data_IF_041361129102
#
_entry.id   IF_041361129102
#
_cell.length_a   1.000
_cell.length_b   1.000
_cell.length_c   1.000
_cell.angle_alpha   90.00
_cell.angle_beta   90.00
_cell.angle_gamma   90.00
#
_symmetry.space_group_name_H-M   'P 1'
#
loop_
_entity.id
_entity.type
_entity.pdbx_description
1 polymer ?
#
# COMPACT_ATOMS: atom_id res chain seq x y z
N UNK A 1 -16.05 -14.67 -16.51
CA UNK A 1 -14.77 -14.39 -15.15
C UNK A 1 -15.35 -12.66 -14.84
N UNK A 2 -15.25 -12.17 -15.62
CA UNK A 2 -14.67 -10.81 -15.20
C UNK A 2 -16.22 -10.14 -14.80
N UNK A 3 -17.51 -10.02 -15.07
CA UNK A 3 -18.84 -9.90 -14.61
C UNK A 3 -19.55 -11.12 -13.66
N UNK A 4 -19.13 -11.76 -13.01
CA UNK A 4 -19.30 -12.57 -12.16
C UNK A 4 -18.46 -13.12 -10.66
N UNK A 5 -17.26 -12.47 -10.94
CA UNK A 5 -16.27 -12.94 -9.96
C UNK A 5 -15.43 -11.72 -9.91
N UNK A 6 -15.75 -11.07 -10.03
CA UNK A 6 -14.86 -9.51 -9.55
C UNK A 6 -13.28 -9.48 -9.83
N UNK A 7 -13.80 -9.90 -11.10
CA UNK A 7 -11.71 -9.73 -11.73
C UNK A 7 -11.88 -8.46 -12.58
N UNK A 8 -11.15 -7.47 -11.69
CA UNK A 8 -10.45 -6.36 -12.51
C UNK A 8 -9.09 -6.12 -12.45
N UNK A 9 -8.68 -4.90 -13.30
CA UNK A 9 -7.29 -4.48 -13.49
C UNK A 9 -7.54 -3.22 -12.28
N UNK A 10 -7.15 -3.41 -11.25
CA UNK A 10 -7.17 -2.73 -9.93
C UNK A 10 -6.54 -1.56 -10.26
N UNK A 11 -5.62 -1.24 -10.75
CA UNK A 11 -4.71 -0.04 -11.10
C UNK A 11 -4.33 -0.33 -12.71
N UNK A 12 -3.94 0.81 -13.51
CA UNK A 12 -2.99 1.64 -14.34
C UNK A 12 -2.28 2.38 -13.73
N UNK A 13 -0.58 2.42 -13.02
CA UNK A 13 0.21 3.53 -12.61
C UNK A 13 1.69 3.56 -13.60
N UNK A 14 1.34 5.26 -13.87
CA UNK A 14 2.50 5.92 -14.67
C UNK A 14 3.73 5.87 -13.21
N UNK A 15 4.31 5.49 -13.58
CA UNK A 15 5.78 5.89 -13.02
C UNK A 15 6.33 6.73 -13.61
N UNK A 16 6.66 8.12 -13.03
CA UNK A 16 7.65 8.94 -13.68
C UNK A 16 9.47 9.37 -12.75
N UNK A 17 9.76 9.59 -13.49
CA UNK A 17 10.78 10.07 -12.60
C UNK A 17 11.14 11.47 -12.76
N UNK A 18 11.61 11.89 -11.74
CA UNK A 18 11.27 13.24 -11.20
C UNK A 18 12.92 14.14 -11.33
N UNK A 19 14.07 13.38 -11.95
CA UNK A 19 15.46 13.46 -11.33
C UNK A 19 15.75 15.29 -12.09
N UNK A 20 15.34 15.35 -13.14
CA UNK A 20 15.39 15.96 -14.41
C UNK A 20 14.96 17.14 -13.93
N UNK A 21 13.78 17.33 -13.12
CA UNK A 21 12.89 18.32 -12.49
C UNK A 21 13.86 19.19 -11.41
N UNK A 22 14.74 18.68 -10.98
CA UNK A 22 15.07 19.57 -10.04
C UNK A 22 15.78 21.14 -10.30
N UNK A 23 15.65 21.44 -9.04
CA UNK A 23 16.00 23.26 -9.71
C UNK A 23 16.29 23.64 -7.71
N UNK A 24 17.29 25.04 -7.32
CA UNK A 24 17.57 25.35 -6.20
C UNK A 24 16.11 26.48 -6.23
N UNK A 25 15.44 26.80 -7.48
CA UNK A 25 14.30 27.69 -7.16
C UNK A 25 13.14 26.84 -7.40
N UNK A 26 12.15 27.33 -6.11
CA UNK A 26 11.18 26.42 -5.73
C UNK A 26 9.79 26.64 -6.93
N UNK A 27 9.72 28.01 -7.12
CA UNK A 27 8.88 27.98 -8.03
C UNK A 27 9.14 27.41 -9.51
N UNK A 28 10.22 26.96 -10.05
CA UNK A 28 10.78 26.43 -10.93
C UNK A 28 10.60 25.22 -10.54
N UNK A 29 10.73 24.61 -9.88
CA UNK A 29 11.36 22.84 -9.38
C UNK A 29 9.28 22.18 -9.61
N UNK A 30 8.75 23.27 -9.37
CA UNK A 30 7.30 22.99 -9.08
C UNK A 30 6.66 23.17 -10.38
N UNK A 31 7.01 23.93 -11.59
CA UNK A 31 6.53 24.29 -12.70
C UNK A 31 7.66 23.15 -13.54
N UNK A 32 8.44 22.72 -13.38
CA UNK A 32 9.08 21.53 -13.71
C UNK A 32 8.39 20.29 -13.84
N UNK A 33 8.06 19.72 -12.36
CA UNK A 33 7.58 18.76 -11.76
C UNK A 33 5.98 18.97 -12.68
N UNK A 34 5.13 19.88 -12.66
CA UNK A 34 4.10 19.89 -12.97
C UNK A 34 4.10 19.81 -14.91
N UNK A 35 4.79 20.39 -15.43
CA UNK A 35 4.62 20.68 -16.87
C UNK A 35 5.25 19.06 -17.50
N UNK A 36 6.07 18.22 -16.57
CA UNK A 36 6.46 16.99 -17.05
C UNK A 36 5.08 15.82 -16.73
N UNK A 37 4.49 15.82 -15.48
CA UNK A 37 3.70 15.31 -15.18
C UNK A 37 2.56 15.19 -16.30
N UNK A 38 2.00 16.64 -16.61
CA UNK A 38 1.46 16.82 -17.63
C UNK A 38 1.49 16.67 -19.04
N UNK A 39 2.48 16.51 -19.74
CA UNK A 39 2.97 15.55 -20.80
C UNK A 39 2.99 14.44 -20.86
N UNK A 40 3.53 13.65 -20.14
CA UNK A 40 3.48 12.22 -20.08
C UNK A 40 2.04 11.54 -19.37
N UNK A 41 1.44 12.16 -18.51
CA UNK A 41 -0.03 11.41 -17.92
C UNK A 41 -1.21 12.25 -18.64
N UNK A 42 -1.24 13.20 -19.91
CA UNK A 42 -2.20 13.52 -20.50
C UNK A 42 -2.90 12.48 -21.18
N UNK A 43 -2.95 11.67 -21.45
CA UNK A 43 -3.53 10.69 -21.95
C UNK A 43 -3.70 9.05 -21.07
N UNK A 44 -3.64 9.25 -19.99
CA UNK A 44 -3.24 7.95 -19.15
C UNK A 44 -4.76 7.68 -18.95
N UNK A 45 -5.51 8.19 -18.41
CA UNK A 45 -6.56 8.26 -17.93
C UNK A 45 -7.93 8.02 -19.40
N UNK A 46 -8.01 8.63 -20.38
CA UNK A 46 -8.45 8.57 -21.57
C UNK A 46 -7.73 7.05 -22.56
N UNK A 47 -6.73 6.58 -22.22
CA UNK A 47 -6.48 5.19 -22.39
C UNK A 47 -6.59 4.27 -21.62
N UNK A 48 -6.78 4.10 -20.28
CA UNK A 48 -7.17 2.98 -19.66
C UNK A 48 -8.67 2.99 -19.58
N UNK A 49 -9.14 4.12 -20.03
CA UNK A 49 -10.85 3.74 -20.21
C UNK A 49 -11.41 3.20 -21.92
N UNK A 50 -10.28 3.74 -22.57
CA UNK A 50 -10.39 3.01 -24.36
C UNK A 50 -10.44 1.38 -23.66
N UNK A 51 -9.10 1.17 -23.25
CA UNK A 51 -9.08 -0.43 -23.24
C UNK A 51 -9.49 -1.07 -22.54
N UNK A 52 -10.31 0.01 -21.39
CA UNK A 52 -11.30 -0.80 -20.70
C UNK A 52 -12.68 -1.46 -21.30
N UNK A 53 -13.24 -0.48 -22.50
CA UNK A 53 -14.12 -0.38 -23.11
C UNK A 53 -14.23 -1.41 -24.27
N UNK A 54 -12.89 -1.54 -24.94
CA UNK A 54 -12.82 -2.43 -25.48
C UNK A 54 -12.19 -3.71 -25.67
N UNK A 55 -11.61 -4.26 -24.34
CA UNK A 55 -11.28 -5.27 -23.82
C UNK A 55 -13.02 -5.72 -22.83
N UNK A 56 -13.59 -5.22 -22.07
CA UNK A 56 -14.75 -5.60 -21.40
C UNK A 56 -13.97 -5.80 -19.95
N UNK A 57 -12.89 -5.66 -19.72
CA UNK A 57 -12.34 -5.80 -18.61
C UNK A 57 -12.11 -4.45 -17.60
N UNK A 58 -13.28 -4.25 -16.34
CA UNK A 58 -12.46 -3.41 -15.38
C UNK A 58 -11.38 -2.85 -15.32
N UNK A 59 -10.70 -1.21 -15.45
CA UNK A 59 -9.69 -0.67 -15.24
C UNK A 59 -10.27 0.35 -13.79
N UNK A 60 -10.13 -0.03 -12.58
CA UNK A 60 -10.48 0.72 -11.42
C UNK A 60 -10.09 2.35 -11.33
N UNK A 61 -8.57 2.42 -11.10
CA UNK A 61 -8.17 3.08 -10.93
C UNK A 61 -7.01 3.32 -12.38
N UNK A 62 -6.98 5.13 -12.55
CA UNK A 62 -5.81 5.76 -12.98
C UNK A 62 -4.63 6.25 -12.40
N UNK A 63 -3.45 5.97 -11.90
CA UNK A 63 -2.39 6.30 -10.51
C UNK A 63 -1.31 7.00 -11.26
N UNK A 64 -0.71 7.91 -10.84
CA UNK A 64 0.62 8.14 -10.99
C UNK A 64 1.30 7.98 -9.40
N UNK A 65 2.68 7.30 -10.10
CA UNK A 65 3.25 6.73 -9.17
C UNK A 65 5.10 8.01 -9.28
N UNK A 66 5.62 8.94 -8.54
CA UNK A 66 6.78 9.97 -8.74
C UNK A 66 7.84 9.60 -7.98
N UNK A 67 9.34 10.04 -8.38
CA UNK A 67 10.82 9.90 -7.27
C UNK A 67 9.99 10.32 -5.63
N UNK A 68 10.16 10.04 -5.02
CA UNK A 68 10.79 10.35 -3.58
C UNK A 68 10.93 11.85 -3.69
N UNK A 69 9.50 13.05 -3.08
CA UNK A 69 9.82 14.18 -3.62
C UNK A 69 10.56 14.76 -2.40
N UNK A 70 10.99 13.50 -1.39
CA UNK A 70 12.21 13.98 -0.02
C UNK A 70 13.58 14.56 -1.46
N UNK A 71 14.16 13.41 -2.09
CA UNK A 71 15.08 13.77 -3.18
C UNK A 71 15.29 14.81 -4.57
N UNK A 72 13.99 14.86 -4.27
CA UNK A 72 13.58 15.93 -5.42
C UNK A 72 13.50 17.85 -4.79
N UNK A 73 13.25 18.01 -3.58
CA UNK A 73 12.78 19.23 -2.91
C UNK A 73 14.17 19.53 -2.24
N UNK A 74 15.06 18.67 -2.23
CA UNK A 74 16.45 18.86 -1.30
C UNK A 74 17.45 20.05 -1.54
N UNK A 75 17.10 20.86 -2.76
CA UNK A 75 17.91 21.68 -3.30
C UNK A 75 16.84 22.80 -3.08
N UNK A 76 15.59 23.28 -3.17
CA UNK A 76 14.72 24.53 -3.17
C UNK A 76 14.37 24.74 -1.85
N UNK A 77 13.55 23.51 -0.97
CA UNK A 77 13.21 23.59 0.19
C UNK A 77 13.71 23.70 1.08
N UNK A 78 13.65 24.70 2.48
CA UNK A 78 14.53 24.59 3.72
C UNK A 78 13.55 24.60 4.80
N UNK A 79 12.34 24.58 4.72
CA UNK A 79 11.32 23.97 5.88
C UNK A 79 9.96 23.32 5.08
N UNK A 80 9.57 22.88 6.52
CA UNK A 80 7.95 21.93 5.84
C UNK A 80 7.29 22.49 5.13
N UNK A 81 7.14 23.83 5.06
CA UNK A 81 5.78 24.11 4.36
C UNK A 81 6.07 24.69 2.46
N UNK A 82 7.50 24.88 2.59
CA UNK A 82 7.85 24.78 1.19
C UNK A 82 7.82 23.30 0.47
N UNK A 83 7.44 21.90 0.81
CA UNK A 83 7.39 20.87 0.45
C UNK A 83 5.77 20.63 0.65
N UNK A 84 4.75 21.88 1.56
CA UNK A 84 3.75 21.86 1.14
C UNK A 84 3.22 22.28 -0.30
N UNK A 85 3.51 22.99 -0.57
CA UNK A 85 3.75 23.72 -2.07
C UNK A 85 3.65 22.71 -2.97
N UNK A 86 4.83 21.95 -2.84
CA UNK A 86 4.92 20.72 -4.00
C UNK A 86 3.97 19.37 -4.00
N UNK A 87 3.61 19.36 -2.77
CA UNK A 87 1.93 18.57 -2.88
C UNK A 87 0.71 19.15 -3.25
N UNK A 88 0.66 20.66 -3.37
CA UNK A 88 -0.47 21.16 -4.30
C UNK A 88 -0.48 21.22 -5.19
N UNK A 89 0.92 21.04 -5.74
CA UNK A 89 1.40 21.33 -7.57
C UNK A 89 1.34 19.91 -7.61
N UNK A 90 1.44 18.79 -6.83
CA UNK A 90 1.12 17.49 -7.25
C UNK A 90 -0.68 17.07 -7.25
N UNK A 91 -1.32 17.98 -5.96
CA UNK A 91 -2.69 17.34 -6.56
C UNK A 91 -3.34 17.97 -7.57
N UNK A 92 -3.10 19.18 -8.10
CA UNK A 92 -3.48 20.58 -9.39
C UNK A 92 -2.86 19.50 -10.61
N UNK A 93 -1.63 19.17 -10.77
CA UNK A 93 -1.52 18.02 -11.74
C UNK A 93 -2.12 16.89 -11.69
N UNK A 94 -2.32 16.47 -10.71
CA UNK A 94 -3.46 14.94 -10.69
C UNK A 94 -5.11 15.11 -10.88
N UNK A 95 -5.11 16.41 -10.38
CA UNK A 95 -6.97 16.63 -11.15
C UNK A 95 -6.90 17.09 -12.07
N UNK A 96 -6.04 17.66 -13.00
CA UNK A 96 -6.15 18.22 -14.25
C UNK A 96 -6.16 17.04 -15.23
N UNK A 97 -4.87 15.84 -14.93
CA UNK A 97 -5.08 14.70 -15.61
C UNK A 97 -5.91 13.87 -15.21
N UNK A 98 -6.91 13.97 -14.47
CA UNK A 98 -8.11 13.00 -14.00
C UNK A 98 -7.42 11.92 -13.39
N UNK A 99 -6.48 11.59 -12.91
CA UNK A 99 -5.71 10.13 -12.09
C UNK A 99 -6.30 9.95 -10.86
N UNK A 100 -6.64 8.78 -10.10
CA UNK A 100 -7.16 8.74 -8.77
C UNK A 100 -6.64 9.13 -7.54
N UNK A 101 -5.45 8.76 -8.23
CA UNK A 101 -4.11 9.28 -6.81
C UNK A 101 -3.05 9.25 -7.12
N UNK A 102 -1.97 10.07 -6.37
CA UNK A 102 -0.59 10.22 -7.05
C UNK A 102 0.25 10.54 -6.12
N UNK A 103 1.08 9.13 -6.12
CA UNK A 103 1.84 8.48 -4.94
C UNK A 103 3.05 8.81 -5.12
N UNK A 104 4.26 9.28 -4.16
CA UNK A 104 5.72 9.92 -4.57
C UNK A 104 6.06 10.88 -3.52
N UNK A 105 5.28 11.23 -2.57
CA UNK A 105 5.17 12.49 -1.46
C UNK A 105 6.01 11.76 -0.46
N UNK A 106 7.30 10.79 -0.50
CA UNK A 106 7.63 10.25 0.32
C UNK A 106 8.80 10.70 0.72
N UNK A 107 9.79 9.67 1.42
CA UNK A 107 10.99 9.90 2.33
C UNK A 107 11.42 8.35 2.59
N UNK A 108 12.72 8.20 1.99
CA UNK A 108 13.82 6.66 2.59
C UNK A 108 14.61 7.29 3.47
N UNK A 109 14.44 6.97 4.68
CA UNK A 109 14.91 7.40 5.69
C UNK A 109 15.54 6.06 6.63
N UNK A 110 15.66 4.82 6.11
CA UNK A 110 15.77 3.38 6.44
C UNK A 110 17.23 2.95 7.41
N UNK A 111 18.24 4.56 6.53
CA UNK A 111 19.30 3.99 7.36
C UNK A 111 19.57 5.72 8.16
N UNK A 112 19.28 6.70 7.39
CA UNK A 112 19.64 8.06 8.26
C UNK A 112 18.33 8.96 8.05
N UNK A 113 18.97 10.08 8.03
CA UNK A 113 17.57 10.80 7.75
C UNK A 113 18.73 12.74 7.64
N UNK A 114 18.19 12.98 6.26
CA UNK A 114 19.10 14.24 5.93
C UNK A 114 17.51 15.33 6.43
N UNK A 115 18.27 16.80 6.47
CA UNK A 115 17.46 17.87 6.93
C UNK A 115 15.88 17.81 6.11
N UNK A 116 16.44 17.44 4.43
CA UNK A 116 15.14 18.16 3.82
C UNK A 116 14.47 16.69 3.68
N UNK A 117 14.89 15.75 4.13
CA UNK A 117 13.94 14.43 4.44
C UNK A 117 12.98 14.91 6.13
N UNK A 118 13.74 15.19 7.07
CA UNK A 118 12.86 15.53 8.23
C UNK A 118 12.06 16.65 7.75
N UNK A 119 12.26 17.79 6.87
CA UNK A 119 10.98 18.82 6.26
C UNK A 119 10.04 18.48 6.00
N UNK A 120 10.43 17.03 4.88
CA UNK A 120 9.20 16.47 4.18
C UNK A 120 8.21 16.04 4.98
N UNK A 121 8.98 14.63 6.00
CA UNK A 121 8.05 14.24 6.86
C UNK A 121 7.55 14.96 8.00
N UNK A 122 7.72 16.27 8.75
CA UNK A 122 7.04 17.17 9.21
C UNK A 122 5.96 18.06 8.54
N UNK A 123 6.23 18.03 6.85
CA UNK A 123 5.07 18.47 6.41
C UNK A 123 3.71 17.61 5.85
N UNK A 124 4.36 16.19 6.41
CA UNK A 124 3.00 15.70 5.49
C UNK A 124 1.31 15.75 6.17
N UNK A 125 1.45 16.05 7.71
CA UNK A 125 0.10 16.35 8.50
C UNK A 125 -0.77 17.35 7.37
N UNK A 126 0.00 18.75 6.84
CA UNK A 126 -1.01 19.87 6.21
C UNK A 126 -0.98 18.95 5.11
N UNK A 127 0.60 18.68 4.29
CA UNK A 127 -0.01 18.34 3.24
C UNK A 127 -1.02 17.20 2.78
N UNK A 128 -1.17 16.61 3.31
CA UNK A 128 -2.49 15.53 3.36
C UNK A 128 -3.56 16.56 3.57
N UNK A 129 -3.86 17.20 4.79
CA UNK A 129 -5.28 17.66 4.86
C UNK A 129 -5.88 18.98 3.48
N UNK A 130 -4.63 19.12 3.06
CA UNK A 130 -4.95 20.31 2.05
C UNK A 130 -4.70 19.81 0.89
N UNK A 131 -4.76 18.43 0.74
CA UNK A 131 -4.88 17.74 -0.74
C UNK A 131 -5.86 16.51 -0.65
N UNK A 132 -6.25 16.47 -1.53
CA UNK A 132 -7.25 15.23 -2.07
C UNK A 132 -6.66 14.31 -2.82
N UNK A 133 -5.59 13.98 -3.65
CA UNK A 133 -5.60 12.73 -4.94
C UNK A 133 -3.55 12.53 -4.38
N UNK A 134 -3.32 13.50 -3.12
CA UNK A 134 -1.48 12.93 -3.32
C UNK A 134 -1.56 11.90 -1.78
N UNK A 135 -0.93 11.40 -2.22
CA UNK A 135 -0.47 10.00 -1.22
C UNK A 135 0.92 9.84 -0.93
N UNK A 136 0.80 9.64 0.46
CA UNK A 136 2.77 9.83 1.21
C UNK A 136 2.83 8.60 1.98
N UNK A 137 3.98 8.41 1.70
CA UNK A 137 4.86 7.19 2.50
C UNK A 137 6.32 7.54 3.03
N UNK A 138 6.63 6.61 3.92
CA UNK A 138 7.99 6.67 4.54
C UNK A 138 8.71 5.76 5.01
N UNK A 139 9.72 5.39 4.14
CA UNK A 139 10.14 3.98 4.33
C UNK A 139 11.39 3.82 5.85
N UNK A 140 11.35 3.08 7.04
CA UNK A 140 11.99 3.71 8.12
C UNK A 140 13.03 2.76 7.91
N UNK A 141 12.72 0.82 7.50
CA UNK A 141 13.86 0.04 7.93
C UNK A 141 13.77 -0.60 6.67
N UNK A 142 15.02 -1.73 6.52
CA UNK A 142 14.91 -2.62 6.10
C UNK A 142 15.89 -3.58 6.07
N UNK A 143 15.59 -4.95 5.27
CA UNK A 143 16.59 -5.73 6.03
C UNK A 143 18.16 -5.87 5.67
N UNK A 144 18.75 -4.98 5.02
CA UNK A 144 20.23 -4.49 4.87
C UNK A 144 20.68 -3.80 5.96
N UNK A 145 19.66 -2.76 6.45
CA UNK A 145 20.08 -1.65 7.22
C UNK A 145 19.34 -1.55 8.41
N UNK A 146 19.11 -2.51 8.84
CA UNK A 146 18.04 -2.41 9.98
C UNK A 146 16.72 -1.73 10.20
N UNK A 147 16.24 -1.04 11.00
CA UNK A 147 15.46 0.14 11.66
C UNK A 147 15.57 1.10 12.15
N UNK A 148 15.32 2.73 11.83
CA UNK A 148 15.47 3.32 11.86
C UNK A 148 14.35 3.89 12.58
N UNK A 149 14.94 4.33 14.45
CA UNK A 149 13.94 4.05 15.49
C UNK A 149 13.37 5.64 15.48
N UNK A 150 14.78 6.59 15.76
CA UNK A 150 14.80 7.97 15.55
C UNK A 150 13.31 8.09 14.24
N UNK A 151 13.10 7.85 12.74
CA UNK A 151 12.40 7.66 12.41
C UNK A 151 10.94 6.99 12.08
N UNK A 152 10.88 5.94 13.21
CA UNK A 152 9.83 5.23 13.68
C UNK A 152 9.04 6.06 14.58
N UNK A 153 9.76 6.66 15.36
CA UNK A 153 9.21 7.36 16.69
C UNK A 153 8.57 9.29 16.29
N UNK A 154 9.34 9.24 15.30
CA UNK A 154 8.40 10.55 14.21
C UNK A 154 7.11 10.08 13.78
N UNK A 155 7.42 9.10 12.89
CA UNK A 155 6.17 8.23 12.62
C UNK A 155 5.12 8.56 13.21
N UNK A 156 5.27 7.77 14.45
CA UNK A 156 4.35 7.99 15.40
C UNK A 156 3.25 9.29 15.66
N UNK A 157 4.28 10.62 15.43
CA UNK A 157 4.11 11.61 15.94
C UNK A 157 3.21 12.33 14.33
N UNK A 158 3.67 11.53 13.03
CA UNK A 158 3.42 12.49 12.30
C UNK A 158 2.13 11.63 11.99
N UNK A 159 1.88 10.28 12.27
CA UNK A 159 0.12 9.73 11.96
C UNK A 159 -0.39 10.31 12.75
N UNK A 160 -0.02 10.10 14.19
CA UNK A 160 -1.28 11.07 15.14
C UNK A 160 -1.78 12.07 14.82
N UNK A 161 -0.38 13.22 14.38
CA UNK A 161 -1.03 14.58 13.70
C UNK A 161 -1.87 14.52 12.53
N UNK A 162 -1.59 14.20 11.76
CA UNK A 162 -2.37 13.96 10.03
C UNK A 162 -3.95 13.29 10.77
N UNK A 163 -3.70 12.09 11.47
CA UNK A 163 -5.13 12.06 12.01
C UNK A 163 -5.97 13.55 12.79
N UNK A 164 -5.34 14.41 13.79
CA UNK A 164 -5.97 15.61 14.25
C UNK A 164 -6.18 16.58 13.17
N UNK A 165 -5.31 16.26 12.25
CA UNK A 165 -5.45 17.48 11.34
C UNK A 165 -7.04 17.33 9.99
N UNK A 166 -7.05 15.94 10.05
CA UNK A 166 -8.14 15.06 9.22
C UNK A 166 -9.17 14.80 9.82
N UNK A 167 -9.78 15.07 11.32
CA UNK A 167 -10.73 15.05 12.63
C UNK A 167 -11.98 14.80 11.92
N UNK A 168 -12.25 16.12 10.89
CA UNK A 168 -13.07 16.62 10.13
C UNK A 168 -13.53 15.70 9.10
N UNK A 169 -13.02 14.93 8.37
CA UNK A 169 -13.16 13.88 7.81
C UNK A 169 -12.45 12.14 8.38
N UNK A 170 -12.97 11.70 9.18
CA UNK A 170 -12.79 10.79 10.18
C UNK A 170 -11.40 10.22 9.81
N UNK A 171 -10.54 11.26 10.13
CA UNK A 171 -8.91 11.09 9.88
C UNK A 171 -8.78 10.35 8.66
N UNK A 172 -9.53 10.53 7.79
CA UNK A 172 -8.78 10.15 6.54
C UNK A 172 -7.42 10.57 5.81
N UNK A 173 -6.83 11.43 5.90
CA UNK A 173 -5.25 11.43 5.71
C UNK A 173 -4.71 10.27 6.53
N UNK A 174 -5.02 9.91 7.29
CA UNK A 174 -4.09 8.43 7.71
C UNK A 174 -3.61 7.54 6.45
N UNK A 175 -5.46 7.57 6.26
CA UNK A 175 -5.99 6.56 4.73
C UNK A 175 -4.96 6.61 3.56
N UNK A 176 -4.29 8.00 3.17
CA UNK A 176 -3.29 8.29 2.68
C UNK A 176 -1.67 7.86 2.91
N UNK A 177 -1.32 7.68 4.34
CA UNK A 177 -0.19 7.63 4.75
C UNK A 177 0.01 6.44 4.98
N UNK A 178 1.37 5.51 4.79
CA UNK A 178 1.74 4.31 4.94
C UNK A 178 3.55 4.57 5.23
N UNK A 179 3.53 3.76 6.43
CA UNK A 179 5.29 3.74 6.73
C UNK A 179 5.74 2.24 6.56
N UNK A 180 6.77 2.34 5.51
CA UNK A 180 7.02 0.94 5.15
C UNK A 180 8.67 0.63 6.04
N UNK A 181 8.75 -0.70 5.91
CA UNK A 181 10.10 -1.25 6.09
C UNK A 181 9.98 -2.11 4.29
N UNK A 182 10.99 -2.39 3.90
CA UNK A 182 11.55 -2.94 2.44
C UNK A 182 10.64 -2.58 1.52
N UNK A 183 10.34 -1.34 1.30
CA UNK A 183 9.46 -0.58 0.53
C UNK A 183 9.93 -0.84 -1.33
N UNK A 184 9.39 -1.21 -1.71
CA UNK A 184 9.40 -2.15 -3.63
C UNK A 184 9.26 -0.45 -4.10
N UNK A 185 10.45 -0.24 -5.29
CA UNK A 185 10.65 0.98 -5.81
C UNK A 185 9.72 0.67 -7.10
N UNK A 186 8.68 0.01 -7.28
CA UNK A 186 7.75 -0.78 -8.56
C UNK A 186 6.43 -0.69 -8.28
N UNK A 187 6.05 -0.61 -6.76
CA UNK A 187 4.60 -1.07 -6.26
C UNK A 187 3.54 0.19 -7.22
N UNK A 188 3.08 -0.63 -7.74
CA UNK A 188 1.71 0.37 -8.48
C UNK A 188 0.09 0.11 -7.98
N UNK A 189 0.08 -0.32 -6.35
CA UNK A 189 -1.27 -0.71 -5.99
C UNK A 189 -1.46 0.15 -4.64
N UNK A 190 -0.73 0.22 -3.82
CA UNK A 190 -0.82 1.11 -2.44
C UNK A 190 -0.58 2.55 -2.75
N UNK A 191 -1.47 3.29 -1.69
CA UNK A 191 -1.50 4.58 -1.90
C UNK A 191 -0.15 5.21 -1.54
N UNK A 192 0.54 4.84 -0.90
CA UNK A 192 2.11 4.90 -0.84
C UNK A 192 3.30 5.01 -1.51
N UNK A 193 2.60 4.39 -3.00
CA UNK A 193 3.79 4.10 -4.25
C UNK A 193 4.22 5.13 -4.21
N UNK A 194 5.75 4.85 -5.06
CA UNK A 194 6.52 5.91 -5.19
C UNK A 194 7.31 5.20 -6.26
N UNK A 195 8.05 5.95 -7.61
CA UNK A 195 8.60 5.87 -8.42
C UNK A 195 10.27 5.47 -7.43
N UNK A 196 11.33 4.41 -8.06
CA UNK A 196 12.64 3.99 -7.51
C UNK A 196 13.07 5.36 -8.61
N UNK A 197 14.32 5.16 -8.17
CA UNK A 197 15.59 6.30 -8.28
C UNK A 197 16.45 5.26 -9.21
N UNK A 198 16.11 3.97 -10.01
CA UNK A 198 16.97 3.15 -10.95
C UNK A 198 15.47 3.21 -11.81
N UNK A 199 14.67 3.45 -11.96
CA UNK A 199 13.06 3.00 -12.43
C UNK A 199 13.82 3.75 -13.75
N UNK A 200 12.89 3.11 -15.37
CA UNK A 200 13.08 4.42 -16.49
C UNK A 200 12.48 5.36 -15.88
N UNK A 201 12.55 6.50 -17.24
CA UNK A 201 11.85 8.15 -17.21
C UNK A 201 10.78 8.12 -16.69
N UNK A 202 10.22 7.20 -17.59
CA UNK A 202 8.38 6.77 -17.38
C UNK A 202 8.67 5.36 -17.42
N UNK A 203 7.58 4.88 -17.11
CA UNK A 203 7.17 3.38 -16.86
C UNK A 203 5.68 3.15 -16.66
N UNK A 204 4.89 1.81 -17.47
CA UNK A 204 3.68 1.30 -16.74
C UNK A 204 3.53 0.30 -16.47
N UNK A 205 3.27 0.78 -14.88
CA UNK A 205 3.36 -0.58 -14.18
C UNK A 205 1.29 -0.98 -13.67
N UNK A 206 1.25 -2.22 -13.98
CA UNK A 206 -0.04 -2.54 -13.49
C UNK A 206 -0.37 -3.35 -12.72
N UNK A 207 -1.31 -3.12 -11.65
CA UNK A 207 -2.28 -4.10 -10.65
C UNK A 207 -3.42 -5.08 -10.83
N UNK A 208 -2.89 -6.12 -10.39
CA UNK A 208 -4.43 -7.09 -10.88
C UNK A 208 -5.18 -7.74 -9.50
N UNK A 209 -6.41 -7.56 -9.34
CA UNK A 209 -7.16 -8.42 -8.67
C UNK A 209 -8.31 -9.62 -8.88
N UNK A 210 -8.39 -10.32 -7.84
CA UNK A 210 -9.50 -11.14 -8.08
C UNK A 210 -9.58 -12.12 -7.04
N UNK A 211 -9.60 -11.52 -5.81
CA UNK A 211 -9.90 -12.66 -4.68
C UNK A 211 -11.52 -13.13 -4.56
N UNK A 212 -12.36 -12.66 -5.44
CA UNK A 212 -13.42 -13.37 -5.95
C UNK A 212 -13.71 -14.47 -6.85
N UNK A 213 -12.46 -14.64 -8.03
CA UNK A 213 -12.24 -15.41 -8.81
C UNK A 213 -11.47 -16.35 -8.06
N UNK A 214 -10.54 -16.72 -7.35
CA UNK A 214 -10.13 -17.26 -6.50
C UNK A 214 -11.34 -18.46 -4.79
N UNK A 215 -11.92 -17.27 -4.75
CA UNK A 215 -12.64 -18.18 -3.57
C UNK A 215 -13.80 -18.57 -4.83
N UNK A 216 -14.28 -18.25 -6.11
CA UNK A 216 -15.15 -19.15 -6.94
C UNK A 216 -14.44 -20.33 -7.39
N UNK A 217 -13.43 -20.22 -8.08
CA UNK A 217 -12.49 -21.85 -7.90
C UNK A 217 -12.19 -22.73 -6.87
N UNK A 218 -12.31 -22.13 -6.11
CA UNK A 218 -12.01 -23.03 -4.49
C UNK A 218 -13.33 -23.43 -3.91
N UNK A 219 -14.60 -22.76 -4.03
CA UNK A 219 -15.35 -23.44 -3.92
C UNK A 219 -15.90 -24.82 -5.19
N UNK A 220 -15.59 -24.96 -5.75
CA UNK A 220 -15.27 -26.15 -6.41
C UNK A 220 -14.56 -27.03 -6.59
N UNK A 221 -13.86 -27.36 -5.32
CA UNK A 221 -12.66 -28.53 -5.00
C UNK A 221 -13.08 -28.48 -3.44
N UNK A 222 -14.13 -28.23 -2.60
CA UNK A 222 -14.31 -28.24 -0.96
C UNK A 222 -14.19 -29.64 -0.89
N UNK A 223 -13.59 -29.83 0.13
CA UNK A 223 -13.34 -31.16 0.37
C UNK A 223 -12.48 -31.98 -0.03
N UNK A 224 -11.63 -30.95 -1.00
CA UNK A 224 -10.22 -31.92 -1.81
C UNK A 224 -8.75 -31.57 -1.06
N UNK A 225 -8.06 -32.74 -1.15
CA UNK A 225 -6.66 -32.06 -0.26
C UNK A 225 -6.03 -31.27 -0.58
N UNK A 226 -4.75 -30.62 0.05
CA UNK A 226 -4.12 -29.32 -0.28
C UNK A 226 -3.56 -29.29 -1.48
N UNK A 227 -3.07 -30.54 -2.61
CA UNK A 227 -2.58 -30.14 -3.15
C UNK A 227 -3.53 -30.10 -4.29
N UNK A 228 -4.46 -30.46 -4.41
CA UNK A 228 -6.04 -30.45 -5.58
C UNK A 228 -6.05 -28.46 -5.18
N UNK A 229 -6.14 -28.10 -3.99
CA UNK A 229 -6.08 -26.74 -3.54
C UNK A 229 -5.07 -25.92 -4.05
N UNK A 230 -4.04 -26.13 -3.89
CA UNK A 230 -2.95 -25.35 -4.45
C UNK A 230 -2.85 -25.30 -5.53
N UNK A 231 -2.89 -26.35 -6.55
CA UNK A 231 -2.69 -26.29 -7.69
C UNK A 231 -4.38 -25.72 -8.60
N UNK A 232 -5.32 -25.69 -8.17
CA UNK A 232 -6.25 -24.57 -8.06
C UNK A 232 -6.10 -23.32 -7.64
N UNK A 233 -5.51 -22.40 -7.31
CA UNK A 233 -4.94 -21.36 -6.43
C UNK A 233 -3.90 -20.84 -7.58
N UNK A 234 -3.15 -21.70 -7.57
CA UNK A 234 -2.16 -21.68 -8.90
C UNK A 234 -2.60 -21.12 -10.11
N UNK A 235 -3.11 -22.46 -10.54
CA UNK A 235 -3.62 -22.10 -12.09
C UNK A 235 -4.98 -21.41 -12.21
N UNK A 236 -5.69 -20.30 -11.21
CA UNK A 236 -6.59 -18.86 -11.10
C UNK A 236 -5.34 -17.86 -10.87
N UNK A 237 -4.72 -17.78 -10.36
CA UNK A 237 -3.77 -16.56 -10.28
C UNK A 237 -2.62 -16.83 -11.60
N UNK A 238 -2.40 -17.74 -12.32
CA UNK A 238 -2.04 -17.95 -13.89
C UNK A 238 -2.73 -16.62 -14.74
N UNK A 239 -3.97 -17.29 -14.84
CA UNK A 239 -4.76 -16.49 -15.79
C UNK A 239 -5.61 -15.44 -15.36
N UNK A 240 -5.28 -15.02 -14.01
CA UNK A 240 -5.55 -13.38 -13.22
C UNK A 240 -4.25 -12.52 -13.94
N UNK A 241 -3.03 -13.01 -13.82
CA UNK A 241 -1.36 -12.37 -14.22
C UNK A 241 -2.07 -12.06 -15.70
N UNK A 242 -2.14 -13.45 -16.67
CA UNK A 242 -1.89 -13.34 -18.05
C UNK A 242 -2.95 -12.07 -18.25
N UNK A 243 -4.15 -11.41 -18.06
CA UNK A 243 -5.12 -10.64 -18.38
C UNK A 243 -4.27 -9.34 -17.97
N UNK A 244 -3.82 -9.07 -16.38
CA UNK A 244 -3.05 -7.69 -16.21
C UNK A 244 -2.07 -7.38 -17.48
N UNK A 245 -1.48 -8.52 -17.77
CA UNK A 245 -0.20 -8.70 -18.37
C UNK A 245 -0.57 -7.99 -19.98
N UNK A 246 -2.10 -8.48 -20.24
CA UNK A 246 -2.28 -7.84 -21.47
C UNK A 246 -2.72 -6.61 -21.69
N UNK A 247 -3.24 -5.89 -20.61
CA UNK A 247 -3.59 -4.45 -20.51
C UNK A 247 -2.76 -4.22 -20.60
N UNK A 248 -1.39 -3.94 -19.15
CA UNK A 248 0.00 -3.37 -19.42
C UNK A 248 0.40 -3.56 -21.02
N UNK A 249 0.56 -4.21 -21.69
CA UNK A 249 1.15 -4.64 -22.74
C UNK A 249 0.29 -3.39 -24.01
N UNK A 250 -0.94 -3.63 -23.20
CA UNK A 250 -1.66 -2.30 -24.93
C UNK A 250 -1.69 -0.99 -24.12
N UNK A 251 -1.81 -0.97 -22.87
CA UNK A 251 -1.07 0.32 -21.87
C UNK A 251 0.58 0.95 -22.44
N UNK A 252 0.89 0.32 -22.84
CA UNK A 252 1.78 0.80 -22.84
C UNK A 252 1.98 1.19 -24.06
N UNK A 253 1.82 0.32 -25.19
CA UNK A 253 1.84 0.26 -26.53
C UNK A 253 1.43 1.99 -26.70
N UNK A 254 0.08 2.37 -26.29
CA UNK A 254 -0.60 3.77 -26.74
C UNK A 254 -0.13 4.63 -25.90
N UNK A 255 0.60 4.66 -25.21
CA UNK A 255 1.14 5.55 -24.00
C UNK A 255 2.30 6.12 -24.88
N UNK A 256 3.28 4.75 -25.51
CA UNK A 256 4.72 4.90 -25.93
C UNK A 256 5.33 5.07 -24.86
N UNK A 257 5.11 4.22 -23.54
CA UNK A 257 6.12 4.31 -22.43
C UNK A 257 6.56 2.43 -22.50
N UNK A 258 7.96 2.46 -21.76
CA UNK A 258 7.97 0.76 -21.80
C UNK A 258 7.20 0.42 -20.62
N UNK A 259 6.15 -1.21 -20.79
CA UNK A 259 5.76 -1.76 -19.95
C UNK A 259 7.11 -2.25 -18.78
N UNK A 260 6.81 -2.08 -17.44
CA UNK A 260 7.31 -2.07 -16.13
C UNK A 260 7.07 -4.00 -15.70
N UNK A 261 6.17 -3.72 -14.48
CA UNK A 261 5.57 -4.76 -14.13
C UNK A 261 3.90 -5.29 -14.32
N UNK A 262 3.52 -6.38 -13.83
CA UNK A 262 2.42 -6.87 -13.28
C UNK A 262 2.32 -6.97 -11.94
N UNK A 263 1.91 -6.50 -10.96
CA UNK A 263 1.38 -6.58 -9.61
C UNK A 263 0.34 -7.67 -9.57
N UNK A 264 0.28 -8.71 -8.83
CA UNK A 264 -0.98 -9.80 -9.03
C UNK A 264 -1.12 -9.69 -7.11
N UNK A 265 -1.69 -8.63 -6.46
CA UNK A 265 -2.22 -8.96 -5.25
C UNK A 265 -3.87 -8.73 -5.09
N UNK A 266 -4.14 -10.40 -4.85
CA UNK A 266 -5.58 -10.18 -3.98
C UNK A 266 -5.72 -9.20 -2.75
N UNK A 267 -6.02 -8.01 -3.74
CA UNK A 267 -6.46 -6.99 -2.70
C UNK A 267 -8.19 -6.92 -2.64
N UNK A 268 -8.73 -7.03 -1.79
CA UNK A 268 -10.05 -7.38 -1.77
C UNK A 268 -10.96 -5.61 -1.84
N UNK A 269 -11.89 -6.13 -1.95
CA UNK A 269 -12.51 -4.83 -1.86
C UNK A 269 -14.21 -4.79 -0.91
N UNK A 270 -15.07 -3.79 -0.72
CA UNK A 270 -16.02 -3.95 0.25
C UNK A 270 -17.45 -5.03 -0.14
N UNK A 271 -17.08 -5.40 -1.42
CA UNK A 271 -18.18 -5.92 -1.88
C UNK A 271 -18.19 -7.20 -1.54
N UNK A 272 -19.29 -7.77 -1.71
CA UNK A 272 -19.76 -9.21 -1.05
C UNK A 272 -19.19 -10.24 -2.01
N UNK A 273 -18.35 -10.93 -1.66
CA UNK A 273 -17.96 -12.01 -2.36
C UNK A 273 -16.25 -11.81 -2.61
N UNK A 274 -16.00 -10.74 -2.46
CA UNK A 274 -14.64 -10.18 -2.92
C UNK A 274 -13.67 -9.91 -1.69
N UNK A 275 -13.65 -11.15 -0.92
CA UNK A 275 -13.18 -11.00 0.25
C UNK A 275 -11.67 -11.88 0.55
N UNK A 276 -10.38 -11.60 1.19
CA UNK A 276 -9.52 -12.36 1.28
C UNK A 276 -10.05 -13.28 2.60
N UNK A 277 -10.20 -13.29 3.12
CA UNK A 277 -11.34 -14.00 4.68
C UNK A 277 -11.80 -14.83 4.00
N UNK A 278 -12.56 -14.38 3.22
CA UNK A 278 -13.65 -16.06 2.52
C UNK A 278 -12.91 -16.69 1.82
N UNK A 279 -11.56 -15.91 0.91
CA UNK A 279 -10.93 -17.36 0.54
C UNK A 279 -10.28 -18.35 1.50
N UNK A 280 -10.04 -17.83 2.90
CA UNK A 280 -9.70 -18.44 3.81
C UNK A 280 -10.05 -19.39 4.87
N UNK A 281 -11.50 -19.27 4.75
CA UNK A 281 -12.61 -19.89 5.02
C UNK A 281 -13.03 -21.00 4.33
N UNK A 282 -12.89 -20.59 2.72
CA UNK A 282 -13.09 -21.59 1.91
C UNK A 282 -11.91 -22.78 1.71
N UNK A 283 -10.81 -22.47 2.63
CA UNK A 283 -9.64 -23.64 2.60
C UNK A 283 -10.01 -24.12 3.77
N UNK A 284 -11.02 -23.87 4.41
CA UNK A 284 -11.30 -24.98 5.69
C UNK A 284 -11.36 -23.94 7.13
N UNK A 285 -11.06 -23.09 7.36
CA UNK A 285 -11.62 -22.16 8.11
C UNK A 285 -13.09 -21.69 8.94
N UNK A 286 -13.39 -21.46 9.76
CA UNK A 286 -15.18 -21.52 10.19
C UNK A 286 -14.89 -19.71 10.44
N UNK A 287 -13.89 -19.24 10.83
CA UNK A 287 -13.70 -17.80 10.48
C UNK A 287 -12.00 -17.51 10.52
N UNK A 288 -11.56 -16.31 9.96
CA UNK A 288 -10.60 -16.15 9.51
C UNK A 288 -10.17 -15.21 11.14
N UNK A 289 -9.03 -15.67 11.47
CA UNK A 289 -8.11 -15.28 13.10
C UNK A 289 -8.32 -16.49 13.89
N UNK A 290 -8.78 -17.57 13.58
CA UNK A 290 -9.14 -19.27 13.54
C UNK A 290 -7.65 -19.17 14.27
N UNK A 291 -7.29 -20.48 14.90
CA UNK A 291 -5.99 -21.32 14.79
C UNK A 291 -6.09 -21.57 13.35
N UNK A 292 -4.55 -21.82 12.54
CA UNK A 292 -4.58 -22.28 11.24
C UNK A 292 -4.68 -21.13 10.28
N UNK A 293 -4.81 -19.89 10.04
CA UNK A 293 -5.50 -19.03 9.27
C UNK A 293 -3.58 -18.23 8.85
N UNK A 294 -2.86 -18.32 10.28
CA UNK A 294 -1.56 -17.88 9.39
C UNK A 294 -1.10 -18.77 8.47
N UNK A 295 -1.24 -19.86 8.71
CA UNK A 295 -1.01 -21.03 8.35
C UNK A 295 -1.44 -21.47 6.54
N UNK A 296 -2.83 -20.75 6.62
CA UNK A 296 -3.87 -20.92 5.24
C UNK A 296 -3.49 -19.67 4.39
N UNK A 297 -2.80 -18.44 5.33
CA UNK A 297 -2.14 -17.60 4.13
C UNK A 297 -1.44 -17.76 4.05
N UNK A 298 -0.24 -18.31 4.52
CA UNK A 298 0.94 -18.55 3.94
C UNK A 298 0.82 -19.19 2.57
N UNK A 299 0.32 -20.60 2.60
CA UNK A 299 -0.25 -21.34 1.52
C UNK A 299 -0.74 -20.47 0.52
N UNK A 300 -1.60 -19.71 0.82
CA UNK A 300 -2.55 -18.68 -0.39
C UNK A 300 -1.27 -17.93 -0.69
N UNK A 301 -0.69 -17.39 -0.37
CA UNK A 301 0.43 -16.23 -0.33
C UNK A 301 1.42 -16.41 -1.67
N UNK A 302 1.97 -18.11 -1.34
CA UNK A 302 2.91 -18.69 -1.51
C UNK A 302 1.98 -19.04 -3.20
N UNK A 303 0.91 -19.69 -3.38
CA UNK A 303 0.53 -20.18 -4.46
C UNK A 303 0.19 -19.44 -5.47
N UNK A 304 -0.14 -18.15 -4.95
CA UNK A 304 -0.73 -16.60 -5.83
C UNK A 304 0.70 -16.16 -6.19
N UNK A 305 1.66 -16.30 -6.04
CA UNK A 305 3.07 -15.91 -6.39
C UNK A 305 3.15 -16.74 -7.45
N UNK A 306 3.31 -18.38 -6.98
CA UNK A 306 4.16 -19.10 -8.03
C UNK A 306 3.17 -19.04 -9.40
N UNK A 307 2.28 -19.06 -8.97
CA UNK A 307 0.90 -19.03 -10.53
C UNK A 307 1.40 -17.62 -11.22
N UNK A 308 1.65 -16.03 -10.18
CA UNK A 308 1.91 -14.88 -10.96
C UNK A 308 3.27 -15.20 -11.86
N UNK A 309 4.50 -15.82 -11.30
CA UNK A 309 5.45 -15.97 -12.12
C UNK A 309 5.40 -16.86 -13.17
N UNK A 310 4.68 -18.23 -13.16
CA UNK A 310 4.51 -18.87 -14.49
C UNK A 310 3.99 -18.73 -15.26
N UNK A 311 3.09 -16.97 -15.16
CA UNK A 311 2.34 -16.36 -16.07
C UNK A 311 2.88 -15.44 -16.72
N UNK A 312 4.39 -14.58 -15.77
CA UNK A 312 4.80 -13.45 -16.75
C UNK A 312 6.49 -13.40 -16.29
N UNK A 313 7.01 -13.06 -16.92
CA UNK A 313 8.49 -12.55 -16.36
C UNK A 313 8.77 -11.23 -15.72
N UNK A 314 7.24 -10.32 -16.15
CA UNK A 314 7.36 -9.20 -15.34
C UNK A 314 6.67 -8.91 -13.96
N UNK A 315 6.20 -9.96 -13.00
CA UNK A 315 5.98 -10.02 -12.09
C UNK A 315 6.67 -9.26 -10.63
N UNK A 316 6.19 -8.31 -10.42
CA UNK A 316 6.77 -7.30 -8.93
C UNK A 316 5.84 -6.61 -8.27
N UNK A 317 6.08 -5.65 -7.90
CA UNK A 317 5.74 -4.68 -6.54
C UNK A 317 4.99 -5.63 -5.49
N UNK A 318 4.29 -5.46 -5.07
CA UNK A 318 3.92 -6.35 -3.81
C UNK A 318 3.20 -7.59 -3.56
N UNK A 319 2.90 -8.01 -4.88
CA UNK A 319 2.38 -9.75 -5.52
C UNK A 319 2.12 -10.52 -4.25
N UNK A 320 0.52 -10.91 -4.06
CA UNK A 320 0.26 -12.16 -3.14
C UNK A 320 -1.01 -11.48 -2.61
N UNK A 321 -1.13 -11.75 -0.91
CA UNK A 321 -2.08 -11.44 -0.50
C UNK A 321 -2.12 -10.26 0.50
N UNK A 322 -3.19 -9.85 0.29
CA UNK A 322 -3.72 -8.63 0.85
C UNK A 322 -4.30 -8.66 2.28
N UNK A 323 -4.67 -8.09 3.62
CA UNK A 323 -5.17 -8.27 4.78
C UNK A 323 -5.77 -6.79 4.97
N UNK A 324 -5.97 -6.27 4.52
CA UNK A 324 -6.75 -5.19 4.67
C UNK A 324 -8.12 -4.86 5.17
N UNK A 325 -8.26 -4.22 6.86
CA UNK A 325 -9.50 -4.72 7.64
C UNK A 325 -10.61 -3.91 6.86
N UNK A 326 -10.54 -2.52 6.91
CA UNK A 326 -11.60 -1.59 6.25
C UNK A 326 -12.35 -2.00 5.01
N UNK A 327 -11.29 -2.87 3.92
CA UNK A 327 -11.58 -2.93 2.38
C UNK A 327 -12.13 -4.73 2.28
N UNK A 328 -12.17 -5.16 3.15
CA UNK A 328 -12.46 -6.96 3.53
C UNK A 328 -13.77 -7.14 4.13
N UNK A 329 -14.91 -7.13 3.87
CA UNK A 329 -16.36 -7.49 4.68
C UNK A 329 -15.99 -8.77 5.97
N UNK A 330 -15.20 -10.12 5.11
CA UNK A 330 -14.92 -11.00 6.34
C UNK A 330 -13.80 -10.50 7.06
N UNK A 331 -13.18 -9.41 6.93
CA UNK A 331 -12.05 -9.33 7.97
C UNK A 331 -12.96 -7.98 8.62
N UNK A 332 -13.70 -7.19 8.53
CA UNK A 332 -14.60 -6.46 9.05
C UNK A 332 -15.46 -7.45 10.08
N UNK A 333 -15.86 -8.76 9.67
CA UNK A 333 -16.96 -9.48 10.21
C UNK A 333 -16.18 -10.14 11.44
N UNK A 334 -14.86 -10.87 11.32
CA UNK A 334 -14.01 -11.09 11.96
C UNK A 334 -13.22 -10.57 13.18
N UNK A 335 -13.63 -9.65 12.97
CA UNK A 335 -13.15 -8.37 13.75
C UNK A 335 -13.94 -7.88 15.32
N UNK A 336 -15.61 -7.73 14.19
CA UNK A 336 -17.14 -7.50 15.15
C UNK A 336 -16.90 -8.83 16.12
N UNK A 337 -16.77 -10.20 15.57
CA UNK A 337 -16.95 -11.42 16.00
C UNK A 337 -15.71 -11.90 17.40
N UNK A 338 -14.52 -10.86 17.40
CA UNK A 338 -13.91 -11.30 18.14
C UNK A 338 -12.54 -12.17 17.57
N UNK A 339 -12.82 -12.43 16.57
CA UNK A 339 -11.74 -13.38 16.10
C UNK A 339 -10.72 -12.86 15.36
N UNK A 340 -10.31 -11.79 15.46
CA UNK A 340 -9.10 -11.18 14.92
C UNK A 340 -9.14 -9.84 15.65
N UNK A 341 -7.59 -9.80 16.22
CA UNK A 341 -7.08 -8.60 16.77
C UNK A 341 -5.68 -8.10 16.28
N UNK A 342 -5.67 -7.35 16.72
CA UNK A 342 -3.99 -6.61 15.45
C UNK A 342 -2.64 -7.67 16.44
N UNK A 343 -2.65 -8.18 17.48
CA UNK A 343 -1.74 -9.12 17.78
C UNK A 343 -1.91 -10.38 16.17
N UNK A 344 -3.13 -10.95 16.34
CA UNK A 344 -3.49 -11.80 15.32
C UNK A 344 -3.08 -11.31 13.67
N UNK A 345 -2.93 -10.32 13.47
CA UNK A 345 -2.82 -9.48 11.93
C UNK A 345 -1.68 -9.27 11.70
N UNK A 346 -0.55 -9.04 12.87
CA UNK A 346 0.66 -8.92 13.00
C UNK A 346 1.10 -10.21 12.75
N UNK A 347 0.70 -11.07 13.35
CA UNK A 347 0.92 -12.54 12.78
C UNK A 347 1.11 -13.33 11.47
N UNK A 348 -0.13 -13.20 10.88
CA UNK A 348 -0.49 -12.66 10.03
C UNK A 348 0.59 -11.90 8.75
N UNK A 349 0.83 -10.88 9.12
CA UNK A 349 1.77 -10.24 8.27
C UNK A 349 3.08 -10.81 7.72
N UNK A 350 4.00 -11.53 9.07
CA UNK A 350 4.74 -12.16 8.45
C UNK A 350 4.61 -12.98 7.20
N UNK A 351 3.54 -13.54 6.62
CA UNK A 351 2.98 -14.21 5.64
C UNK A 351 2.50 -13.79 4.84
N UNK A 352 1.29 -12.58 5.26
CA UNK A 352 1.14 -11.81 4.10
C UNK A 352 1.97 -11.14 3.02
N UNK A 353 1.58 -10.33 1.66
CA UNK A 353 2.51 -9.50 0.85
C UNK A 353 2.82 -7.76 1.14
N UNK A 354 1.80 -7.53 2.34
CA UNK A 354 1.78 -6.20 2.91
C UNK A 354 2.48 -5.65 4.09
N UNK A 355 1.28 -5.94 5.09
CA UNK A 355 1.49 -5.45 6.62
C UNK A 355 0.10 -5.49 6.75
N UNK A 356 0.14 -4.29 7.77
CA UNK A 356 -1.55 -4.24 8.65
C UNK A 356 -1.73 -3.11 7.98
N UNK A 357 -3.00 -2.86 7.11
CA UNK A 357 -3.07 -2.13 6.47
C UNK A 357 -4.78 -1.78 6.73
N UNK A 358 -4.88 -0.70 6.36
CA UNK A 358 -6.82 0.23 7.02
C UNK A 358 -6.90 -0.25 7.74
N UNK A 359 -6.45 -0.07 9.73
CA UNK A 359 -6.64 -0.12 10.79
C UNK A 359 -7.38 0.59 10.93
N UNK A 360 -8.37 0.61 11.58
CA UNK A 360 -9.09 1.95 12.27
C UNK A 360 -8.36 1.58 14.09
N UNK A 361 -8.22 2.39 14.29
CA UNK A 361 -7.91 2.55 16.21
C UNK A 361 -8.41 3.80 16.88
N UNK A 362 -8.18 3.41 18.13
CA UNK A 362 -8.87 4.98 19.40
C UNK A 362 -8.38 5.85 18.76
N UNK A 363 -9.21 6.73 17.98
CA UNK A 363 -8.60 8.39 18.36
C UNK A 363 -7.51 8.92 19.43
N UNK A 364 -7.72 8.55 20.66
CA UNK A 364 -6.81 8.94 21.91
C UNK A 364 -5.65 7.86 22.19
N UNK A 365 -5.06 6.93 20.99
CA UNK A 365 -3.80 6.32 20.61
C UNK A 365 -2.55 7.14 20.49
N UNK A 366 -1.87 6.73 22.22
CA UNK A 366 -0.69 7.63 21.85
C UNK A 366 0.42 7.46 20.49
N UNK A 367 1.12 8.74 20.00
CA UNK A 367 1.78 8.61 19.28
C UNK A 367 3.17 7.79 19.08
N UNK A 368 3.35 7.50 20.86
CA UNK A 368 4.58 6.04 21.17
C UNK A 368 3.98 5.04 20.83
N UNK A 369 2.69 4.36 20.87
CA UNK A 369 2.08 3.13 20.91
C UNK A 369 1.85 2.73 19.38
N UNK A 370 1.44 4.05 18.65
CA UNK A 370 1.16 4.06 16.90
C UNK A 370 2.87 3.53 16.92
N UNK A 371 4.58 4.30 17.18
CA UNK A 371 5.18 4.19 16.46
C UNK A 371 5.95 2.17 16.99
N UNK A 372 5.63 1.90 18.35
CA UNK A 372 5.83 1.15 18.88
C UNK A 372 5.12 -0.02 17.73
N UNK A 373 4.23 0.09 17.10
CA UNK A 373 3.50 -1.10 15.90
C UNK A 373 3.99 -0.81 14.73
N UNK A 374 4.58 0.42 14.48
CA UNK A 374 5.43 0.36 13.26
C UNK A 374 6.91 -0.67 13.49
N UNK A 375 7.36 -0.06 14.64
CA UNK A 375 8.84 -1.10 14.86
C UNK A 375 8.63 -2.62 15.19
N UNK A 376 7.12 -2.94 15.18
CA UNK A 376 7.04 -4.41 15.48
C UNK A 376 6.81 -5.10 13.89
N UNK A 377 5.81 -3.88 13.25
CA UNK A 377 5.84 -4.42 11.79
C UNK A 377 7.27 -4.19 10.95
N UNK A 378 8.03 -3.72 11.18
CA UNK A 378 9.46 -3.51 10.96
C UNK A 378 10.29 -4.33 10.84
N UNK A 379 10.07 -4.86 12.19
CA UNK A 379 11.11 -6.13 12.68
C UNK A 379 10.69 -7.21 11.86
N UNK A 380 9.33 -7.64 11.69
CA UNK A 380 8.55 -8.64 10.83
C UNK A 380 9.14 -8.55 9.16
N UNK A 381 8.83 -7.27 8.54
CA UNK A 381 9.80 -7.40 7.83
C UNK A 381 11.46 -7.33 6.96
N UNK A 382 11.94 -6.53 8.52
CA UNK A 382 13.58 -6.78 8.38
C UNK A 382 13.80 -8.38 8.61
N UNK A 383 13.47 -9.09 9.08
CA UNK A 383 13.74 -10.69 9.53
C UNK A 383 13.12 -11.44 8.60
N UNK A 384 11.82 -11.04 8.01
CA UNK A 384 11.80 -12.43 6.94
C UNK A 384 11.93 -11.85 5.59
N UNK A 385 12.64 -10.78 5.42
CA UNK A 385 13.10 -10.31 3.81
C UNK A 385 11.93 -9.42 3.19
N UNK A 386 10.67 -9.56 3.80
CA UNK A 386 9.44 -9.20 3.05
C UNK A 386 9.33 -7.51 3.14
N UNK A 387 8.78 -7.20 2.17
CA UNK A 387 7.75 -5.59 2.63
C UNK A 387 6.84 -5.49 3.74
N UNK A 388 6.96 -5.06 4.34
CA UNK A 388 5.59 -4.53 5.62
C UNK A 388 5.25 -3.16 5.51
N UNK A 389 3.96 -2.86 5.70
CA UNK A 389 3.34 -1.84 5.36
C UNK A 389 2.67 -1.56 6.95
N UNK A 390 2.95 -0.57 7.62
CA UNK A 390 1.49 -0.09 8.55
C UNK A 390 0.73 1.21 7.79
N UNK A 391 -0.78 0.81 8.12
CA UNK A 391 -1.43 2.17 7.27
C UNK A 391 -2.44 1.97 8.42
N UNK A 392 -2.15 2.80 9.76
CA UNK A 392 -3.01 3.03 10.84
C UNK A 392 -4.08 3.79 10.79
N UNK A 393 -5.21 3.99 11.37
CA UNK A 393 -5.83 5.44 11.46
C UNK A 393 -6.43 5.35 12.66
N UNK A 394 -5.67 6.43 13.42
CA UNK A 394 -6.46 7.10 15.14
C UNK A 394 -7.62 7.36 14.56
N UNK A 395 -8.82 7.15 14.90
CA UNK A 395 -10.22 7.81 14.67
C UNK A 395 -10.29 9.07 15.50
N UNK A 396 -9.85 10.52 14.97
CA UNK A 396 -10.17 11.33 16.52
C UNK A 396 -11.56 11.63 16.87
N UNK A 397 -11.83 11.29 18.43
CA UNK A 397 -13.07 11.72 18.60
C UNK A 397 -13.87 9.72 18.21
N UNK A 398 -13.62 9.14 18.11
CA UNK A 398 -13.86 7.47 18.21
C UNK A 398 -13.37 6.80 19.00
N UNK A 399 -14.29 5.85 19.50
CA UNK A 399 -13.37 4.60 20.16
C UNK A 399 -14.28 3.02 20.01
N UNK A 400 -13.16 2.34 21.36
CA UNK A 400 -13.09 0.93 20.55
C UNK A 400 -14.74 0.21 20.05
N UNK A 401 -14.88 -0.39 19.18
CA UNK A 401 -16.34 -0.66 18.75
C UNK A 401 -17.12 0.12 17.84
N UNK A 402 -16.66 1.41 18.02
CA UNK A 402 -17.11 2.40 16.75
C UNK A 402 -17.24 2.08 15.66
N UNK A 403 -17.82 2.11 14.65
CA UNK A 403 -17.67 2.69 13.08
C UNK A 403 -17.05 3.69 12.85
N UNK A 404 -16.50 3.18 11.60
CA UNK A 404 -15.87 4.46 10.49
C UNK A 404 -15.65 3.70 9.20
N UNK A 405 -16.58 5.47 8.48
CA UNK A 405 -16.92 5.24 6.92
C UNK A 405 -15.67 5.65 6.24
N UNK A 406 -14.87 5.20 5.42
CA UNK A 406 -13.80 6.00 4.67
C UNK A 406 -14.18 5.82 2.77
N UNK A 407 -15.70 5.21 3.14
CA UNK A 407 -16.17 5.49 1.27
C UNK A 407 -15.36 5.02 0.30
N UNK A 408 -15.73 4.31 -0.79
CA UNK A 408 -15.48 4.14 -1.77
C UNK A 408 -14.89 2.35 -1.60
N UNK A 409 -13.68 2.68 -1.91
CA UNK A 409 -12.91 1.20 -2.17
C UNK A 409 -12.57 1.18 -0.80
N UNK A 410 -11.90 2.45 -0.22
CA UNK A 410 -11.54 1.88 1.42
C UNK A 410 -12.56 1.69 2.37
N UNK A 411 -14.03 1.40 2.13
CA UNK A 411 -14.80 1.25 2.36
C UNK A 411 -15.42 1.96 4.04
N UNK A 412 -15.25 0.64 4.74
CA UNK A 412 -15.39 0.98 6.39
C UNK A 412 -14.70 0.20 7.24
N UNK A 413 -14.61 0.55 8.93
CA UNK A 413 -14.03 -0.68 9.74
C UNK A 413 -14.69 -0.02 11.14
N UNK A 414 -14.47 -1.41 12.27
CA UNK A 414 -14.64 -1.31 13.29
C UNK A 414 -13.51 -1.09 14.26
N UNK A 415 -13.28 0.18 14.98
CA UNK A 415 -12.09 0.50 15.54
C UNK A 415 -11.93 -0.39 16.56
N UNK A 416 -10.64 -0.96 16.15
CA UNK A 416 -10.03 -1.59 16.63
C UNK A 416 -9.71 -1.43 18.48
N UNK A 417 -9.34 -2.50 19.39
CA UNK A 417 -8.51 -1.94 20.49
C UNK A 417 -7.12 -2.15 20.77
N UNK A 418 -6.45 -1.56 20.53
CA UNK A 418 -4.97 -1.28 21.00
C UNK A 418 -4.39 -2.08 22.51
N UNK A 419 -3.25 -2.63 22.65
CA UNK A 419 -2.58 -2.93 24.03
C UNK A 419 -2.38 -1.78 24.78
N UNK A 420 -2.75 -1.47 25.69
CA UNK A 420 -3.05 -0.50 26.91
C UNK A 420 -1.62 -0.33 27.19
N UNK A 421 -1.02 -1.29 27.73
CA UNK A 421 0.84 -0.86 28.43
C UNK A 421 1.58 -0.04 27.39
N UNK A 422 2.31 0.53 28.35
CA UNK A 422 2.79 1.39 27.68
C UNK A 422 4.55 1.08 26.86
N UNK A 423 4.82 1.03 25.76
CA UNK A 423 6.16 1.29 24.93
C UNK A 423 6.95 2.58 25.10
N UNK A 424 6.79 3.57 25.77
CA UNK A 424 7.41 4.80 25.90
C UNK A 424 9.07 4.63 26.12
N UNK A 425 9.26 3.84 27.22
CA UNK A 425 10.56 3.83 27.63
C UNK A 425 11.13 2.91 25.87
N UNK A 426 10.70 1.75 25.29
CA UNK A 426 11.52 1.10 24.30
C UNK A 426 11.41 2.12 22.79
N UNK A 427 10.63 2.99 22.63
CA UNK A 427 10.60 4.18 21.62
C UNK A 427 11.19 4.89 21.84
N UNK A 428 11.66 5.34 23.07
CA UNK A 428 12.37 6.42 23.19
C UNK A 428 13.77 6.25 23.22
N UNK A 429 14.68 5.54 22.90
CA UNK A 429 15.65 4.79 23.31
C UNK A 429 16.26 5.54 21.87
N UNK A 430 15.63 5.85 20.79
CA UNK A 430 16.16 6.03 19.61
C UNK A 430 17.25 5.31 19.18
N UNK A 431 17.88 5.97 18.28
CA UNK A 431 19.07 5.33 17.60
C UNK A 431 18.75 4.25 16.23
N UNK A 432 19.31 3.50 16.34
CA UNK A 432 18.78 2.64 15.23
C UNK A 432 18.65 0.65 15.49
N UNK A 433 17.80 -0.24 15.40
CA UNK A 433 17.66 -1.82 15.79
C UNK A 433 18.64 -1.93 14.58
N UNK A 434 19.79 -2.46 14.73
CA UNK A 434 20.92 -3.06 13.59
C UNK A 434 20.32 -4.63 12.98
N UNK A 435 20.46 -4.76 11.38
CA UNK A 435 19.97 -5.54 10.67
C UNK A 435 20.71 -7.04 10.99
N UNK A 436 19.73 -7.80 11.39
CA UNK A 436 19.94 -9.35 11.40
C UNK A 436 21.22 -9.81 10.15
N UNK A 437 21.68 -10.43 11.37
CA UNK A 437 22.76 -11.58 10.72
C UNK A 437 22.09 -12.44 10.23
N UNK A 438 21.97 -12.62 8.81
CA UNK A 438 21.18 -13.46 8.06
C UNK A 438 22.18 -14.52 8.18
N UNK A 439 23.14 -14.86 8.12
CA UNK A 439 23.66 -16.08 8.52
C UNK A 439 23.43 -17.53 9.72
N UNK A 440 23.04 -16.04 10.72
CA UNK A 440 21.99 -17.50 11.76
C UNK A 440 20.78 -17.44 11.08
N UNK A 441 20.31 -18.18 10.51
CA UNK A 441 19.16 -18.16 10.41
C UNK A 441 18.80 -19.72 10.96
N UNK A 442 18.15 -19.85 11.91
CA UNK A 442 17.68 -21.16 12.52
C UNK A 442 16.57 -22.07 11.96
#
# INVERSE_FOLDING_TARGET
MIENYNLDVRTITLGISLLDCISDDLETLNNNIYNKIKRLAGNLVQTGEDISKEYGIPIVNKRISVTPIALIGGSACKKPEDFVTIAKTLDKVAKEVGVNFLGGYSALVNKGMTPAEENLIRSIPEALAVTERVCSSVNVGSSKTGINMDAVRLMGEIVHKTAEKTANQDSLGCAKLVVFCNAPDDNPFMAGAFHGVTEADAIINVGVSGPGVVRHALKKVRGENFEVLCDTIKKTAFKVTRVGQLVAEEASRRLNVPFGIVDLSLAPTPAIGDSVADILQEIGLERTGAPGTTAALALLNDQVKKGGVMASSYVGGLSGAFIPVSEDQGMIDAVKEGALCIEKLEAMTCVCSVGLDMIAIPGDTKPTTIAGIIADESAIGMINQKTTAVRVIPVIGKGVGEMVEFGGLLGYAPIMPVNSFSCDAFVNRTGRIPAPIHSFKN
#
